data_IF_827914873125
#
_entry.id   IF_827914873125
#
_cell.length_a   1.000
_cell.length_b   1.000
_cell.length_c   1.000
_cell.angle_alpha   90.00
_cell.angle_beta   90.00
_cell.angle_gamma   90.00
#
_symmetry.space_group_name_H-M   'P 1'
#
loop_
_entity.id
_entity.type
_entity.pdbx_description
1 polymer ?
#
# COMPACT_ATOMS: atom_id res chain seq x y z
N UNK A 1 35.62 -46.44 -14.67
CA UNK A 1 34.52 -45.77 -14.60
C UNK A 1 33.71 -45.16 -13.12
N UNK A 2 33.34 -43.39 -12.60
CA UNK A 2 33.26 -43.31 -11.48
C UNK A 2 32.60 -43.59 -10.75
N UNK A 3 32.55 -43.35 -9.50
CA UNK A 3 31.39 -43.45 -8.23
C UNK A 3 30.63 -42.22 -8.43
N UNK A 4 29.34 -42.22 -8.64
CA UNK A 4 28.72 -40.58 -8.16
C UNK A 4 28.16 -40.66 -6.92
N UNK A 5 29.14 -39.79 -6.34
CA UNK A 5 28.64 -39.08 -4.89
C UNK A 5 27.52 -38.38 -4.85
N UNK A 6 26.27 -38.69 -4.37
CA UNK A 6 25.72 -38.06 -3.67
C UNK A 6 25.57 -36.82 -2.85
N UNK A 7 26.00 -35.33 -3.19
CA UNK A 7 26.06 -34.38 -2.35
C UNK A 7 24.59 -33.99 -1.66
N UNK A 8 24.18 -34.58 -0.65
CA UNK A 8 23.20 -33.92 0.09
C UNK A 8 23.01 -32.39 -0.14
N UNK A 9 22.37 -31.85 -0.42
CA UNK A 9 21.81 -30.82 -0.51
C UNK A 9 21.64 -29.98 1.08
N UNK A 10 22.12 -29.25 1.82
CA UNK A 10 22.01 -28.57 2.50
C UNK A 10 21.28 -27.63 2.41
N UNK A 11 19.89 -28.12 3.09
CA UNK A 11 18.56 -27.04 3.29
C UNK A 11 19.25 -26.16 4.54
N UNK A 12 19.27 -25.15 4.30
CA UNK A 12 19.56 -24.20 5.18
C UNK A 12 18.62 -24.21 6.15
N UNK A 13 19.05 -23.67 6.89
CA UNK A 13 17.50 -23.19 8.50
C UNK A 13 16.69 -22.54 8.07
N UNK A 14 15.80 -22.23 7.80
CA UNK A 14 15.27 -21.17 7.53
C UNK A 14 15.39 -19.93 8.93
N UNK A 15 15.95 -18.78 7.93
CA UNK A 15 15.78 -17.71 9.38
C UNK A 15 15.00 -17.19 9.88
N UNK A 16 14.70 -16.83 11.16
CA UNK A 16 13.63 -16.62 11.61
C UNK A 16 13.23 -15.31 10.97
N UNK A 17 11.69 -15.35 10.73
CA UNK A 17 11.51 -13.73 10.31
C UNK A 17 11.39 -12.57 10.81
N UNK A 18 12.34 -11.89 10.21
CA UNK A 18 12.47 -10.44 11.42
C UNK A 18 11.08 -9.94 11.52
N UNK A 19 10.96 -9.87 13.15
CA UNK A 19 10.11 -9.54 14.20
C UNK A 19 9.99 -7.84 14.29
N UNK A 20 9.32 -6.81 13.87
CA UNK A 20 9.06 -5.29 13.75
C UNK A 20 7.80 -5.07 15.19
N UNK A 21 8.35 -4.18 15.72
CA UNK A 21 7.46 -3.59 16.75
C UNK A 21 6.33 -2.61 15.85
N UNK A 22 5.10 -2.35 16.32
CA UNK A 22 4.65 -1.49 16.15
C UNK A 22 5.06 -0.37 15.84
N UNK A 23 5.45 0.57 16.95
CA UNK A 23 6.04 1.49 16.59
C UNK A 23 7.37 1.52 15.45
N UNK A 24 7.51 0.56 14.95
CA UNK A 24 8.92 0.26 13.75
C UNK A 24 8.03 0.47 12.59
N UNK A 25 6.87 -0.31 12.63
CA UNK A 25 5.79 -0.01 11.26
C UNK A 25 5.34 1.16 11.09
N UNK A 26 4.86 2.22 12.12
CA UNK A 26 4.24 3.06 11.63
C UNK A 26 5.06 4.18 11.68
N UNK A 27 6.52 4.07 12.10
CA UNK A 27 7.65 4.83 11.62
C UNK A 27 7.37 4.55 9.90
N UNK A 28 8.03 3.46 9.44
CA UNK A 28 8.12 2.91 8.26
C UNK A 28 6.86 4.00 7.24
N UNK A 29 5.44 3.93 7.79
CA UNK A 29 4.55 4.45 7.36
C UNK A 29 4.45 6.13 7.20
N UNK A 30 4.69 6.69 8.30
CA UNK A 30 4.90 8.18 8.28
C UNK A 30 6.28 8.60 8.03
N UNK A 31 6.90 8.39 7.80
CA UNK A 31 8.66 8.69 7.97
C UNK A 31 8.23 9.52 6.66
N UNK A 32 9.29 10.41 5.91
CA UNK A 32 9.24 11.13 5.16
C UNK A 32 9.55 10.64 3.83
N UNK A 33 9.28 10.69 2.58
CA UNK A 33 9.12 10.08 1.31
C UNK A 33 9.96 11.18 0.69
N UNK A 34 10.45 11.08 -0.38
CA UNK A 34 10.85 11.58 -2.14
C UNK A 34 10.03 10.53 -2.79
N UNK A 35 9.84 10.30 -4.41
CA UNK A 35 9.66 9.96 -5.25
C UNK A 35 11.06 9.47 -5.84
N UNK A 36 11.72 8.56 -5.55
CA UNK A 36 12.90 7.72 -6.80
C UNK A 36 12.69 7.31 -8.35
N UNK A 37 11.55 6.78 -8.39
CA UNK A 37 10.91 6.82 -9.70
C UNK A 37 9.52 7.01 -9.94
N UNK A 38 9.52 8.25 -10.65
CA UNK A 38 8.08 8.18 -10.74
C UNK A 38 6.93 7.72 -11.17
N UNK A 39 5.62 7.91 -10.89
CA UNK A 39 4.78 6.78 -11.74
C UNK A 39 4.78 7.11 -13.43
N UNK A 40 4.12 6.11 -14.25
CA UNK A 40 3.97 6.79 -15.16
C UNK A 40 2.86 7.44 -16.05
N UNK A 41 2.88 7.74 -16.66
CA UNK A 41 2.42 9.17 -17.70
C UNK A 41 1.23 8.43 -18.08
N UNK A 42 1.45 7.46 -19.12
CA UNK A 42 0.54 6.29 -19.49
C UNK A 42 -0.10 5.58 -18.48
N UNK A 43 -1.09 5.02 -18.14
CA UNK A 43 -1.41 4.26 -17.50
C UNK A 43 -1.65 2.40 -18.01
N UNK A 44 -1.43 1.34 -17.77
CA UNK A 44 -1.16 0.23 -18.11
C UNK A 44 -2.59 -0.39 -17.78
N UNK A 45 -3.40 -0.99 -19.23
CA UNK A 45 -4.68 -1.66 -18.49
C UNK A 45 -4.15 -3.17 -18.73
N UNK A 46 -4.25 -3.42 -17.82
CA UNK A 46 -3.55 -5.25 -17.40
C UNK A 46 -5.05 -6.18 -16.85
N UNK A 47 -5.26 -6.85 -17.64
CA UNK A 47 -6.59 -8.09 -16.82
C UNK A 47 -7.94 -7.07 -16.29
N UNK A 48 -8.18 -5.55 -16.78
CA UNK A 48 -9.24 -4.89 -16.32
C UNK A 48 -8.70 -3.95 -15.13
N UNK A 49 -7.56 -4.07 -15.35
CA UNK A 49 -6.97 -3.06 -14.20
C UNK A 49 -5.95 -2.11 -14.74
N UNK A 50 -6.40 -0.63 -14.64
CA UNK A 50 -5.46 0.35 -14.53
C UNK A 50 -4.73 -0.07 -13.65
N UNK A 51 -3.07 0.29 -13.99
CA UNK A 51 -2.25 0.18 -13.00
C UNK A 51 -1.23 1.36 -12.92
N UNK A 52 -0.57 2.48 -12.03
CA UNK A 52 0.39 2.93 -11.80
C UNK A 52 1.25 2.76 -10.56
N UNK A 53 2.72 2.23 -10.80
CA UNK A 53 3.66 2.29 -9.86
C UNK A 53 4.68 3.09 -9.60
N UNK A 54 4.80 3.39 -8.54
CA UNK A 54 5.98 4.31 -8.55
C UNK A 54 6.81 3.60 -7.11
N UNK A 55 8.29 4.16 -7.32
CA UNK A 55 9.45 3.74 -6.36
C UNK A 55 9.17 5.07 -5.09
N UNK A 56 9.82 5.12 -3.39
CA UNK A 56 9.94 5.90 -3.10
C UNK A 56 11.43 5.67 -2.27
N UNK A 57 11.91 6.53 -1.83
CA UNK A 57 13.04 6.30 -0.84
C UNK A 57 12.46 7.35 0.43
N UNK A 58 12.72 6.58 1.54
CA UNK A 58 12.90 8.04 3.16
C UNK A 58 13.85 9.29 2.30
N UNK A 59 13.40 10.25 3.36
CA UNK A 59 13.63 11.30 2.51
C UNK A 59 16.13 11.27 3.31
N UNK A 60 16.09 10.26 4.12
CA UNK A 60 17.29 10.04 4.43
C UNK A 60 18.16 8.74 4.20
N UNK A 61 17.53 8.48 2.54
CA UNK A 61 17.99 7.25 1.54
C UNK A 61 18.16 5.86 2.24
N UNK A 62 17.60 5.55 3.78
CA UNK A 62 17.90 4.16 3.81
C UNK A 62 16.69 3.31 3.62
N UNK A 63 15.79 3.39 4.12
CA UNK A 63 14.56 3.04 3.51
C UNK A 63 14.15 2.79 2.13
N UNK A 64 13.66 1.37 1.67
CA UNK A 64 13.27 1.72 0.15
C UNK A 64 11.73 1.53 -0.06
N UNK A 65 10.84 1.87 -0.56
CA UNK A 65 9.47 1.22 -0.97
C UNK A 65 9.06 1.70 -2.29
N UNK A 66 8.16 0.91 -2.75
CA UNK A 66 7.16 0.58 -3.33
C UNK A 66 5.31 1.19 -3.51
N UNK A 67 5.14 2.09 -4.26
CA UNK A 67 3.59 2.27 -4.05
C UNK A 67 2.88 2.00 -5.14
N UNK A 68 1.82 1.09 -5.32
CA UNK A 68 1.42 0.31 -6.35
C UNK A 68 0.27 1.21 -6.44
N UNK A 69 -0.84 1.53 -7.13
CA UNK A 69 -1.98 2.05 -7.68
C UNK A 69 -3.03 1.20 -8.78
N UNK A 70 -4.00 0.77 -8.14
CA UNK A 70 -4.84 -0.31 -8.97
C UNK A 70 -6.21 0.06 -9.29
N UNK A 71 -7.08 0.37 -10.15
CA UNK A 71 -8.24 0.97 -10.83
C UNK A 71 -8.89 0.27 -11.61
N UNK A 72 -9.87 -1.04 -11.16
CA UNK A 72 -10.85 -1.29 -11.81
C UNK A 72 -11.18 -0.42 -13.68
N UNK A 73 -11.48 -0.81 -14.46
CA UNK A 73 -11.53 0.06 -15.87
C UNK A 73 -13.26 0.39 -15.52
N UNK A 74 -13.99 -0.68 -15.21
CA UNK A 74 -15.30 -0.91 -15.36
C UNK A 74 -16.53 -0.20 -14.37
N UNK A 75 -15.48 -0.41 -12.96
CA UNK A 75 -16.08 -0.14 -12.14
C UNK A 75 -14.78 0.50 -10.94
N UNK A 76 -14.91 2.19 -11.43
CA UNK A 76 -13.92 2.90 -10.96
C UNK A 76 -13.43 3.34 -9.55
N UNK A 77 -14.66 3.10 -8.84
CA UNK A 77 -14.82 2.70 -7.03
C UNK A 77 -14.03 1.14 -6.27
N UNK A 78 -13.57 0.33 -7.47
CA UNK A 78 -13.48 -1.01 -7.31
C UNK A 78 -11.67 -0.41 -7.54
N UNK A 79 -10.95 0.03 -6.38
CA UNK A 79 -9.61 0.79 -6.83
C UNK A 79 -8.89 -0.06 -5.62
N UNK A 80 -7.84 -0.37 -5.33
CA UNK A 80 -6.45 -0.49 -4.32
C UNK A 80 -5.11 0.27 -4.51
N UNK A 81 -4.70 1.26 -3.84
CA UNK A 81 -3.60 2.05 -3.09
C UNK A 81 -2.70 1.40 -1.97
N UNK A 82 -1.39 0.55 -2.57
CA UNK A 82 -0.77 0.20 -1.09
C UNK A 82 0.66 0.51 -1.33
N UNK A 83 1.34 0.93 -0.14
CA UNK A 83 2.60 1.26 0.36
C UNK A 83 3.53 0.21 0.58
N UNK A 84 4.28 -0.48 0.09
CA UNK A 84 5.60 -1.36 0.34
C UNK A 84 6.81 -1.41 0.32
N UNK A 85 7.14 -1.67 2.11
CA UNK A 85 8.38 -1.70 2.10
C UNK A 85 9.45 -2.69 1.95
N UNK A 86 10.45 -2.58 1.72
CA UNK A 86 11.80 -3.19 0.39
C UNK A 86 12.81 -2.91 1.32
N UNK A 87 12.98 -4.26 2.22
CA UNK A 87 14.18 -4.63 3.38
C UNK A 87 15.17 -5.40 2.43
N UNK A 88 16.19 -4.52 2.38
CA UNK A 88 17.84 -4.75 2.24
C UNK A 88 18.60 -6.15 2.86
N UNK A 89 17.26 -6.78 3.76
CA UNK A 89 18.07 -8.00 4.86
C UNK A 89 17.79 -9.15 4.33
N UNK A 90 16.69 -9.20 2.67
CA UNK A 90 16.04 -10.15 2.32
C UNK A 90 14.94 -10.90 3.33
N UNK A 91 14.86 -10.33 3.96
CA UNK A 91 13.68 -11.01 4.87
C UNK A 91 12.12 -11.03 3.99
N UNK A 92 11.90 -9.93 2.86
CA UNK A 92 11.06 -10.09 2.11
C UNK A 92 9.67 -8.95 2.13
N UNK A 93 9.08 -8.62 1.25
CA UNK A 93 8.23 -7.39 1.08
C UNK A 93 7.43 -7.41 1.94
N UNK A 94 6.98 -6.00 2.47
CA UNK A 94 6.16 -5.66 3.57
C UNK A 94 5.51 -5.07 3.43
N UNK A 95 3.89 -5.30 3.09
CA UNK A 95 2.43 -4.46 2.46
C UNK A 95 2.72 -3.53 3.65
N UNK A 96 2.47 -2.55 3.75
CA UNK A 96 2.65 -1.50 5.25
C UNK A 96 0.89 -1.04 4.99
N UNK A 97 0.63 -0.40 4.11
CA UNK A 97 -0.62 0.13 4.48
C UNK A 97 -1.35 -0.20 2.64
N UNK A 98 -2.72 -0.26 3.16
CA UNK A 98 -3.37 -0.67 1.59
C UNK A 98 -5.37 0.52 1.76
N UNK A 99 -5.21 1.33 1.15
CA UNK A 99 -6.36 1.41 0.58
C UNK A 99 -7.19 1.40 -0.25
N UNK A 100 -8.01 0.73 0.15
CA UNK A 100 -9.68 -0.20 -1.03
C UNK A 100 -10.43 1.13 -1.34
N UNK A 101 -11.61 0.81 -2.27
CA UNK A 101 -12.85 1.15 -2.28
C UNK A 101 -13.43 -0.36 -2.19
N UNK A 102 -15.15 -0.11 -2.70
CA UNK A 102 -15.69 -1.36 -2.34
C UNK A 102 -15.32 -2.31 -3.51
N UNK A 103 -15.55 -3.17 -3.05
CA UNK A 103 -14.64 -4.98 -3.70
C UNK A 103 -15.77 -6.00 -3.81
N UNK A 104 -17.22 -5.78 -3.23
CA UNK A 104 -17.96 -6.91 -3.07
C UNK A 104 -17.74 -7.99 -2.19
N UNK A 105 -18.72 -8.92 -2.16
CA UNK A 105 -18.61 -10.06 -1.41
C UNK A 105 -17.27 -11.12 -1.23
N UNK A 106 -16.75 -11.03 -1.68
CA UNK A 106 -15.55 -11.78 -1.92
C UNK A 106 -14.79 -11.45 -0.75
N UNK A 107 -14.01 -12.78 -0.05
CA UNK A 107 -13.48 -12.42 1.69
C UNK A 107 -12.47 -13.28 1.43
N UNK A 108 -11.31 -13.51 0.88
CA UNK A 108 -10.07 -14.23 1.37
C UNK A 108 -9.45 -15.20 2.61
N UNK A 109 -9.92 -13.81 3.68
CA UNK A 109 -9.90 -13.57 5.13
C UNK A 109 -11.14 -14.56 5.80
N UNK A 110 -12.31 -15.17 5.03
CA UNK A 110 -13.46 -15.36 5.61
C UNK A 110 -14.16 -14.68 7.04
N UNK A 111 -13.88 -13.44 7.22
CA UNK A 111 -13.67 -12.74 8.32
C UNK A 111 -15.32 -12.02 8.01
N UNK A 112 -16.58 -12.47 8.27
CA UNK A 112 -17.89 -11.90 7.82
C UNK A 112 -17.60 -10.02 8.23
N UNK A 113 -16.44 -9.96 9.17
CA UNK A 113 -17.61 -8.45 10.04
C UNK A 113 -16.16 -7.36 8.70
N UNK A 114 -15.29 -8.13 7.51
CA UNK A 114 -14.19 -7.43 6.64
C UNK A 114 -15.56 -6.66 5.75
N UNK A 115 -14.78 -5.02 6.06
CA UNK A 115 -15.03 -3.92 5.49
C UNK A 115 -15.50 -4.09 3.62
N UNK A 116 -15.80 -5.12 2.92
CA UNK A 116 -15.76 -5.23 1.76
C UNK A 116 -16.89 -4.22 0.89
N UNK A 117 -17.56 -3.86 1.73
CA UNK A 117 -18.74 -3.16 0.43
C UNK A 117 -18.14 -1.36 1.28
N UNK A 118 -17.59 -1.16 1.91
CA UNK A 118 -17.19 -0.12 2.29
C UNK A 118 -16.16 0.12 1.44
N UNK A 119 -15.70 1.80 1.60
CA UNK A 119 -14.12 2.22 1.57
C UNK A 119 -13.22 1.93 3.39
N UNK A 120 -12.20 1.34 2.86
CA UNK A 120 -11.89 0.73 3.94
C UNK A 120 -9.99 0.99 3.82
N UNK A 121 -9.36 0.79 4.99
CA UNK A 121 -7.59 0.48 5.23
C UNK A 121 -7.47 -0.90 5.82
N UNK A 122 -6.56 -1.14 5.11
CA UNK A 122 -5.24 -2.10 5.79
C UNK A 122 -4.20 -1.46 6.32
N UNK A 123 -3.91 -2.27 7.55
CA UNK A 123 -2.54 -1.10 8.39
C UNK A 123 -1.90 -2.57 8.82
N UNK A 124 -1.07 -2.47 8.41
CA UNK A 124 0.16 -3.91 8.70
C UNK A 124 -0.01 -3.83 10.26
N UNK A 125 0.27 -4.98 11.10
CA UNK A 125 0.31 -4.50 12.66
C UNK A 125 1.50 -5.90 12.81
N UNK A 126 2.00 -5.92 13.94
CA UNK A 126 3.04 -6.16 14.62
C UNK A 126 2.66 -7.81 15.00
N UNK A 127 1.52 -7.51 15.42
CA UNK A 127 0.68 -8.97 15.78
C UNK A 127 -0.09 -9.84 14.55
N UNK A 128 0.16 -9.27 13.34
CA UNK A 128 0.02 -10.22 12.43
C UNK A 128 1.08 -11.17 12.32
N UNK A 129 2.35 -10.39 11.96
CA UNK A 129 3.73 -10.37 11.61
C UNK A 129 4.00 -12.00 12.63
N UNK A 130 3.89 -11.34 13.89
CA UNK A 130 3.91 -12.69 15.22
C UNK A 130 3.30 -13.52 14.66
N UNK A 131 2.39 -13.50 14.65
CA UNK A 131 1.15 -14.61 14.25
C UNK A 131 1.15 -15.50 13.10
N UNK A 132 2.32 -15.13 12.13
CA UNK A 132 3.13 -15.90 10.94
C UNK A 132 1.66 -15.58 10.20
N UNK A 133 0.88 -14.13 10.01
CA UNK A 133 -0.25 -14.02 9.10
C UNK A 133 0.61 -12.55 8.11
N UNK A 134 -0.86 -12.45 7.06
CA UNK A 134 -0.43 -11.04 6.50
C UNK A 134 -0.44 -9.66 7.30
N UNK A 135 1.30 -9.28 7.38
CA UNK A 135 0.69 -7.81 8.09
C UNK A 135 -0.24 -7.15 7.72
N UNK A 136 -0.97 -6.71 6.89
CA UNK A 136 -2.41 -6.05 6.69
C UNK A 136 -3.40 -6.84 6.47
N UNK A 137 -3.80 -7.67 7.27
CA UNK A 137 -4.60 -8.93 7.26
C UNK A 137 -5.93 -7.99 7.79
N UNK A 138 -6.03 -6.98 8.71
CA UNK A 138 -7.33 -6.98 9.37
C UNK A 138 -7.31 -5.37 8.10
N UNK A 139 -8.61 -4.90 8.37
CA UNK A 139 -8.96 -3.80 8.01
C UNK A 139 -9.96 -3.03 8.87
N UNK A 140 -10.15 -1.78 8.99
CA UNK A 140 -10.69 -0.50 9.03
C UNK A 140 -11.84 -0.23 8.06
N UNK A 141 -13.06 0.20 8.55
CA UNK A 141 -13.21 0.97 7.59
C UNK A 141 -13.37 2.30 7.69
N UNK A 142 -13.03 3.44 6.41
CA UNK A 142 -12.38 4.88 6.22
C UNK A 142 -13.53 5.33 5.81
N UNK A 143 -13.76 6.51 6.37
CA UNK A 143 -14.61 7.79 6.57
C UNK A 143 -14.02 9.14 5.48
N UNK A 144 -12.59 9.13 5.15
CA UNK A 144 -11.37 10.19 4.84
C UNK A 144 -11.44 10.12 3.74
N UNK A 145 -11.95 8.86 2.53
CA UNK A 145 -12.16 8.87 1.43
C UNK A 145 -13.44 8.52 0.86
N UNK A 146 -13.90 8.63 -0.09
CA UNK A 146 -15.31 8.21 -0.58
C UNK A 146 -14.57 7.85 -2.58
N UNK A 147 -13.80 8.50 -2.75
CA UNK A 147 -13.48 7.97 -4.31
C UNK A 147 -12.30 7.63 -4.67
N UNK A 148 -11.20 7.12 -5.61
CA UNK A 148 -9.75 6.66 -6.27
C UNK A 148 -8.99 8.06 -5.55
N UNK A 149 -9.62 9.05 -6.46
CA UNK A 149 -8.99 10.67 -6.10
C UNK A 149 -8.56 10.92 -4.45
N UNK A 150 -9.52 10.97 -3.49
CA UNK A 150 -9.62 11.06 -2.28
C UNK A 150 -8.44 10.52 -1.63
N UNK A 151 -8.76 8.80 -1.94
CA UNK A 151 -7.82 7.69 -1.34
C UNK A 151 -6.44 7.88 -1.67
N UNK A 152 -6.33 8.67 -2.94
CA UNK A 152 -4.91 9.24 -3.40
C UNK A 152 -4.20 9.94 -2.34
N UNK A 153 -5.10 10.74 -2.09
CA UNK A 153 -4.61 12.13 -1.62
C UNK A 153 -4.04 11.58 -0.03
N UNK A 154 -5.23 10.71 0.54
CA UNK A 154 -4.98 10.38 1.78
C UNK A 154 -3.81 9.75 2.07
N UNK A 155 -3.41 8.36 1.03
CA UNK A 155 -2.43 8.33 1.02
C UNK A 155 -0.92 8.44 0.69
N UNK A 156 -0.77 9.59 0.05
CA UNK A 156 0.38 10.64 -0.02
C UNK A 156 0.53 11.53 1.25
N UNK A 157 -0.89 11.75 1.83
CA UNK A 157 -0.26 12.52 2.99
C UNK A 157 -0.08 11.25 4.51
N UNK A 158 -0.71 10.28 4.30
CA UNK A 158 -0.61 9.12 5.49
C UNK A 158 1.24 8.48 5.69
N UNK A 159 1.28 8.30 3.89
CA UNK A 159 2.49 7.99 3.86
C UNK A 159 3.70 9.36 3.66
N UNK A 160 2.93 10.44 4.08
CA UNK A 160 4.31 11.57 3.94
C UNK A 160 5.22 11.59 3.02
N UNK A 161 4.36 11.44 1.61
CA UNK A 161 5.28 11.59 0.56
C UNK A 161 5.40 12.80 -0.07
N UNK A 162 6.36 13.49 0.14
CA UNK A 162 6.87 15.10 0.50
C UNK A 162 7.00 15.66 -0.81
N UNK A 163 7.18 15.31 -1.85
CA UNK A 163 7.24 16.11 -3.28
C UNK A 163 6.00 15.16 -4.17
N UNK A 164 4.90 14.87 -3.86
CA UNK A 164 4.00 14.41 -4.78
C UNK A 164 3.37 15.18 -5.32
N UNK A 165 3.18 16.71 -5.11
CA UNK A 165 2.95 18.11 -6.06
C UNK A 165 3.41 17.69 -7.55
N UNK A 166 5.34 17.13 -7.29
CA UNK A 166 5.50 17.29 -8.57
C UNK A 166 5.29 16.13 -9.73
N UNK A 167 4.32 15.13 -8.96
CA UNK A 167 4.24 13.87 -9.59
C UNK A 167 2.80 13.34 -9.76
N UNK A 168 2.01 14.14 -9.33
CA UNK A 168 0.68 14.36 -9.18
C UNK A 168 -0.16 15.63 -9.49
N UNK A 169 -0.73 15.46 -10.53
CA UNK A 169 -1.33 16.99 -11.06
C UNK A 169 -2.81 17.52 -10.25
N UNK A 170 -3.85 15.96 -10.31
CA UNK A 170 -4.67 16.16 -9.02
C UNK A 170 -4.77 16.71 -8.00
N UNK A 171 -2.89 16.49 -7.48
CA UNK A 171 -3.04 17.38 -6.21
C UNK A 171 -2.73 18.59 -5.92
N UNK A 172 -2.36 19.24 -7.25
CA UNK A 172 -2.05 20.46 -7.37
C UNK A 172 -3.46 21.17 -7.82
N UNK A 173 -4.64 20.47 -8.19
CA UNK A 173 -5.76 21.43 -8.38
C UNK A 173 -6.59 20.76 -6.64
N UNK A 174 -6.36 21.76 -5.76
CA UNK A 174 -6.82 20.96 -4.01
C UNK A 174 -6.82 22.40 -3.20
N UNK A 175 -7.39 23.43 -4.13
CA UNK A 175 -8.36 24.50 -3.28
C UNK A 175 -9.05 24.93 -4.22
N UNK A 176 -10.57 24.16 -3.75
CA UNK A 176 -12.00 25.00 -3.97
C UNK A 176 -11.94 26.12 -2.89
N UNK A 177 -11.89 27.70 -3.46
CA UNK A 177 -12.68 28.03 -2.61
C UNK A 177 -14.23 27.99 -2.24
N UNK A 178 -15.26 27.06 -1.59
CA UNK A 178 -16.09 27.14 -1.61
C UNK A 178 -16.26 28.38 -0.06
N UNK A 179 -17.54 29.17 -0.88
CA UNK A 179 -17.99 29.91 -0.28
C UNK A 179 -18.51 29.80 1.25
N UNK A 180 -18.24 29.65 2.59
CA UNK A 180 -18.77 29.45 3.63
C UNK A 180 -20.73 29.97 3.42
N UNK A 181 -20.75 29.43 2.80
CA UNK A 181 -22.64 30.16 2.89
C UNK A 181 -23.40 28.90 2.16
N UNK A 182 -23.94 28.30 3.36
CA UNK A 182 -24.92 27.84 3.31
C UNK A 182 -26.06 27.87 2.41
N UNK A 183 -26.78 27.14 2.10
CA UNK A 183 -28.45 27.44 1.24
C UNK A 183 -29.35 28.43 2.52
N UNK A 184 -29.34 29.07 2.12
CA UNK A 184 -30.75 30.06 3.00
C UNK A 184 -31.82 29.25 2.27
N UNK A 185 -32.97 28.48 3.16
CA UNK A 185 -34.06 28.06 3.56
C UNK A 185 -35.05 28.46 2.68
#
# INVERSE_FOLDING_TARGET
MAKRTSQSRNRGVPAEPRRYTQDEIDNLIGCAKVVSEPPKRDLKLDRGHYGNDMRLESADGKPEFRAFMRRNEDLPENFSIGLVFLPKDGTGEILLLRCNGPHGGYNDSFDPEHPHWGFHVHRASAAMIEAGQRPERTATVNQDFASYEEALQYFLRTTNVTDARLHFAVIAQGTLPFAAQEPIP
#
